data_IF_189847578903
#
_entry.id   IF_189847578903
#
_cell.length_a   1.000
_cell.length_b   1.000
_cell.length_c   1.000
_cell.angle_alpha   90.00
_cell.angle_beta   90.00
_cell.angle_gamma   90.00
#
_symmetry.space_group_name_H-M   'P 1'
#
loop_
_entity.id
_entity.type
_entity.pdbx_description
1 polymer ?
#
# COMPACT_ATOMS: atom_id res chain seq x y z
N UNK A 1 6.52 -4.78 -21.61
CA UNK A 1 5.63 -4.69 -20.58
C UNK A 1 5.98 -3.82 -19.33
N UNK A 2 5.28 -2.65 -18.92
CA UNK A 2 5.28 -2.10 -17.86
C UNK A 2 4.51 -3.17 -16.58
N UNK A 3 5.51 -3.14 -15.50
CA UNK A 3 4.76 -3.62 -14.13
C UNK A 3 4.94 -3.19 -12.86
N UNK A 4 3.96 -2.27 -12.45
CA UNK A 4 3.86 -1.30 -11.10
C UNK A 4 4.11 -2.50 -9.89
N UNK A 5 4.84 -2.23 -9.01
CA UNK A 5 5.13 -2.77 -7.61
C UNK A 5 4.20 -1.68 -6.62
N UNK A 6 3.71 -2.23 -5.30
CA UNK A 6 3.21 -1.69 -4.05
C UNK A 6 3.46 -2.67 -3.34
N UNK A 7 3.41 -2.28 -1.50
CA UNK A 7 3.72 -2.66 -0.77
C UNK A 7 2.48 -2.34 0.34
N UNK A 8 1.38 -3.59 0.38
CA UNK A 8 0.24 -3.58 1.52
C UNK A 8 0.43 -4.21 2.64
N UNK A 9 0.11 -3.67 3.62
CA UNK A 9 0.22 -4.89 5.17
C UNK A 9 -1.36 -5.93 4.92
N UNK A 10 -1.09 -6.91 5.67
CA UNK A 10 -2.28 -7.70 5.71
C UNK A 10 -3.55 -7.53 6.38
N UNK A 11 -3.32 -6.44 7.43
CA UNK A 11 -4.44 -5.63 7.82
C UNK A 11 -5.68 -4.76 6.89
N UNK A 12 -4.00 -3.99 6.04
CA UNK A 12 -4.75 -2.89 5.17
C UNK A 12 -5.22 -3.60 3.86
N UNK A 13 -4.95 -4.76 3.63
CA UNK A 13 -5.42 -5.91 2.70
C UNK A 13 -6.59 -6.20 2.69
N UNK A 14 -6.88 -6.67 3.99
CA UNK A 14 -8.03 -6.77 4.49
C UNK A 14 -9.29 -6.49 5.19
N UNK A 15 -8.74 -4.90 5.22
CA UNK A 15 -10.14 -3.71 5.04
C UNK A 15 -10.59 -3.26 4.01
N UNK A 16 -9.61 -3.42 2.83
CA UNK A 16 -9.86 -3.14 1.78
C UNK A 16 -10.63 -4.24 1.54
N UNK A 17 -10.87 -5.21 1.14
CA UNK A 17 -11.46 -6.37 1.20
C UNK A 17 -12.44 -6.74 1.98
N UNK A 18 -13.03 -6.00 3.07
CA UNK A 18 -14.08 -6.02 4.02
C UNK A 18 -15.22 -4.93 3.17
N UNK A 19 -14.62 -3.85 3.63
CA UNK A 19 -15.20 -2.42 4.13
C UNK A 19 -15.10 -1.71 2.51
N UNK A 20 -14.15 -1.78 1.75
CA UNK A 20 -14.08 -0.79 0.37
C UNK A 20 -14.62 -1.63 -0.42
N UNK A 21 -15.24 -2.75 -0.25
CA UNK A 21 -15.62 -3.67 -1.90
C UNK A 21 -14.22 -4.17 -2.63
N UNK A 22 -13.30 -4.24 -2.51
CA UNK A 22 -11.89 -4.62 -2.71
C UNK A 22 -11.04 -3.84 -3.94
N UNK A 23 -11.65 -2.28 -3.33
CA UNK A 23 -10.85 -1.23 -3.78
C UNK A 23 -9.65 -0.85 -2.85
N UNK A 24 -8.93 -0.58 -3.62
CA UNK A 24 -7.40 -0.21 -3.11
C UNK A 24 -6.80 0.94 -3.35
N UNK A 25 -6.60 1.90 -2.22
CA UNK A 25 -5.89 2.76 -2.14
C UNK A 25 -4.06 2.34 -2.57
N UNK A 26 -3.43 2.75 -3.55
CA UNK A 26 -2.23 2.23 -3.64
C UNK A 26 -1.02 3.24 -4.02
N UNK A 27 0.25 3.36 -3.28
CA UNK A 27 1.21 4.47 -3.54
C UNK A 27 2.08 2.65 -4.83
N UNK A 28 2.84 3.33 -5.58
CA UNK A 28 3.12 2.54 -6.79
C UNK A 28 4.30 3.10 -7.37
N UNK A 29 5.20 1.94 -7.74
CA UNK A 29 6.53 2.00 -8.43
C UNK A 29 6.76 1.35 -9.23
N UNK A 30 7.30 2.21 -10.84
CA UNK A 30 7.39 0.34 -11.51
C UNK A 30 9.01 -0.27 -11.28
N UNK A 31 8.52 -1.50 -12.19
CA UNK A 31 9.49 -2.73 -11.88
C UNK A 31 11.07 -2.07 -12.55
N UNK A 32 11.98 -1.61 -12.17
CA UNK A 32 13.34 -1.01 -13.07
C UNK A 32 14.10 -2.38 -13.63
N UNK A 33 13.74 -3.65 -13.11
CA UNK A 33 14.65 -4.85 -13.68
C UNK A 33 13.71 -4.97 -15.06
N UNK A 34 12.47 -4.71 -15.39
CA UNK A 34 11.78 -4.53 -16.71
C UNK A 34 12.36 -3.63 -17.46
N UNK A 35 12.73 -2.44 -16.89
CA UNK A 35 13.18 -1.46 -17.66
C UNK A 35 14.11 -0.36 -17.28
N UNK A 36 15.26 -0.75 -17.78
CA UNK A 36 16.94 -0.22 -17.49
C UNK A 36 16.54 1.47 -17.55
N UNK A 37 15.65 1.74 -18.27
CA UNK A 37 15.91 3.08 -18.13
C UNK A 37 14.93 4.05 -17.42
N UNK A 38 13.95 3.77 -16.65
CA UNK A 38 13.61 4.04 -15.84
C UNK A 38 14.61 4.73 -14.36
N UNK A 39 13.91 6.09 -13.43
CA UNK A 39 14.93 6.48 -13.25
C UNK A 39 14.81 5.54 -11.67
N UNK A 40 16.07 5.47 -10.74
CA UNK A 40 16.06 4.75 -9.66
C UNK A 40 15.08 5.88 -8.73
N UNK A 41 13.89 4.85 -8.13
CA UNK A 41 13.36 5.70 -7.19
C UNK A 41 14.17 5.63 -6.17
N UNK A 42 14.17 6.59 -5.12
CA UNK A 42 14.46 6.90 -3.22
C UNK A 42 14.29 5.30 -2.97
N UNK A 43 15.11 4.97 -2.01
CA UNK A 43 14.90 3.63 -1.27
C UNK A 43 13.73 3.36 -0.37
N UNK A 44 13.45 4.40 0.11
CA UNK A 44 11.88 4.82 0.94
C UNK A 44 10.80 4.88 0.07
N UNK A 45 10.80 4.52 -1.01
CA UNK A 45 10.24 4.80 -2.10
C UNK A 45 9.94 3.37 -3.14
N UNK A 46 10.59 2.56 -2.78
CA UNK A 46 11.12 0.96 -3.47
C UNK A 46 10.10 0.63 -2.72
N UNK A 47 9.11 -0.37 -3.16
CA UNK A 47 8.18 -1.35 -3.08
C UNK A 47 9.12 -2.91 -2.32
N UNK A 48 9.94 -3.26 -2.71
CA UNK A 48 10.49 -4.03 -1.95
C UNK A 48 11.40 -3.61 -0.78
N UNK A 49 11.87 -2.94 -0.65
CA UNK A 49 12.57 -2.01 1.03
C UNK A 49 11.25 -2.28 1.88
N UNK A 50 9.87 -1.29 1.51
CA UNK A 50 9.17 -1.72 2.18
C UNK A 50 8.69 -2.44 2.38
N UNK A 51 8.56 -3.73 1.79
CA UNK A 51 8.25 -5.21 2.22
C UNK A 51 9.40 -5.79 3.51
N UNK A 52 10.42 -5.34 2.78
CA UNK A 52 11.46 -5.48 4.00
C UNK A 52 11.25 -5.63 5.50
N UNK A 53 10.84 -3.88 4.98
CA UNK A 53 10.73 -3.40 6.75
C UNK A 53 10.07 -4.05 7.61
N UNK A 54 8.80 -3.90 6.76
CA UNK A 54 7.39 -4.90 7.65
C UNK A 54 7.80 -5.72 8.12
N UNK A 55 8.19 -6.82 6.98
CA UNK A 55 8.81 -7.95 7.07
C UNK A 55 10.05 -8.51 8.13
N UNK A 56 10.41 -7.37 8.53
CA UNK A 56 11.97 -7.54 9.82
C UNK A 56 10.89 -7.29 10.87
N UNK A 57 9.89 -5.76 10.90
CA UNK A 57 9.34 -5.36 12.06
C UNK A 57 8.47 -6.76 12.69
N UNK A 58 7.76 -7.66 11.58
CA UNK A 58 7.15 -8.95 11.95
C UNK A 58 7.89 -10.07 12.79
N UNK A 59 8.84 -10.24 12.13
CA UNK A 59 9.71 -11.26 12.37
C UNK A 59 10.53 -10.94 14.18
N UNK A 60 10.84 -9.52 14.35
CA UNK A 60 11.30 -9.38 15.42
C UNK A 60 10.34 -8.97 16.81
N UNK A 61 9.10 -8.82 16.19
CA UNK A 61 7.94 -8.66 16.92
C UNK A 61 8.09 -7.24 17.33
N UNK A 62 8.77 -6.27 16.51
CA UNK A 62 9.44 -4.76 17.65
C UNK A 62 7.71 -3.97 17.45
N UNK A 63 7.03 -4.14 18.66
CA UNK A 63 6.03 -3.06 19.01
C UNK A 63 6.04 -1.32 18.75
N UNK A 64 7.49 -1.26 18.61
CA UNK A 64 7.90 0.34 18.37
C UNK A 64 8.53 0.28 17.04
N UNK A 65 8.11 -0.31 16.23
CA UNK A 65 8.46 0.12 14.97
C UNK A 65 7.88 0.92 14.12
N UNK A 66 8.54 2.03 14.00
CA UNK A 66 8.11 3.08 12.92
C UNK A 66 7.29 3.14 11.73
N UNK A 67 7.56 1.76 11.15
CA UNK A 67 6.76 1.81 9.93
C UNK A 67 5.65 0.55 10.64
N UNK A 68 5.29 0.45 11.20
CA UNK A 68 4.13 -0.03 11.68
C UNK A 68 2.97 0.85 12.20
N UNK A 69 3.69 1.67 13.10
CA UNK A 69 3.36 3.23 13.45
C UNK A 69 2.49 3.86 12.19
N UNK A 70 2.96 4.47 11.18
CA UNK A 70 3.09 5.00 10.37
C UNK A 70 1.99 4.67 8.91
N UNK A 71 2.04 3.01 9.02
CA UNK A 71 1.07 2.19 8.33
C UNK A 71 -0.46 2.67 9.54
N UNK A 72 -0.40 1.83 10.83
CA UNK A 72 -1.64 2.52 11.46
C UNK A 72 -2.09 3.65 11.21
N UNK A 73 -1.46 4.87 11.22
CA UNK A 73 -1.48 6.09 11.27
C UNK A 73 -2.67 6.32 9.34
N UNK A 74 -1.41 5.55 8.51
CA UNK A 74 -1.72 5.29 6.78
C UNK A 74 -3.62 5.06 7.22
N UNK A 75 -3.73 3.44 7.56
CA UNK A 75 -5.01 3.20 7.53
C UNK A 75 -6.02 3.78 8.09
N UNK A 76 -5.96 4.57 9.65
CA UNK A 76 -6.67 5.76 10.25
C UNK A 76 -7.35 6.64 8.90
N UNK A 77 -6.26 7.44 8.56
CA UNK A 77 -6.50 8.23 7.50
C UNK A 77 -6.67 8.25 6.50
N UNK A 78 -7.13 7.04 5.85
CA UNK A 78 -7.19 5.92 4.58
C UNK A 78 -9.10 6.05 5.17
N UNK A 79 -9.15 5.68 6.37
CA UNK A 79 -10.72 4.97 6.58
C UNK A 79 -11.84 6.65 6.84
N UNK A 80 -11.04 7.66 7.45
CA UNK A 80 -11.24 8.87 7.67
C UNK A 80 -12.07 9.85 6.11
N UNK A 81 -10.87 9.35 4.70
CA UNK A 81 -10.98 9.73 3.58
C UNK A 81 -12.25 8.87 2.43
N UNK A 82 -11.72 7.54 3.11
CA UNK A 82 -13.59 6.86 2.79
C UNK A 82 -14.99 7.52 2.80
N UNK A 83 -14.65 7.35 4.60
CA UNK A 83 -16.20 7.61 5.03
C UNK A 83 -16.85 9.47 4.16
N UNK A 84 -15.16 10.28 3.96
CA UNK A 84 -15.62 11.84 3.55
C UNK A 84 -16.16 11.62 1.87
N UNK A 85 -16.07 10.58 1.44
CA UNK A 85 -16.50 10.51 -0.18
C UNK A 85 -17.89 9.41 -0.05
N UNK A 86 -18.19 8.71 1.05
CA UNK A 86 -19.67 8.20 1.46
C UNK A 86 -19.10 6.79 0.75
N UNK A 87 -17.96 6.19 0.79
CA UNK A 87 -17.57 4.31 0.65
C UNK A 87 -18.20 3.79 2.03
N UNK A 88 -17.64 4.01 3.11
CA UNK A 88 -18.11 3.53 4.46
C UNK A 88 -19.22 4.32 5.11
N UNK A 89 -20.04 4.21 6.28
CA UNK A 89 -20.06 4.70 7.00
C UNK A 89 -19.58 5.21 8.33
N UNK A 90 -20.01 5.80 9.28
CA UNK A 90 -19.20 6.40 10.74
C UNK A 90 -18.99 4.86 11.60
N UNK A 91 -20.25 3.77 11.53
CA UNK A 91 -19.90 2.66 12.24
C UNK A 91 -19.00 1.88 11.71
N UNK A 92 -18.66 1.34 10.18
CA UNK A 92 -17.86 1.39 9.48
C UNK A 92 -16.33 1.87 9.87
N UNK A 93 -16.05 3.18 10.06
CA UNK A 93 -14.79 3.61 10.42
C UNK A 93 -14.58 3.42 11.58
N UNK A 94 -15.24 3.36 12.56
CA UNK A 94 -15.20 3.19 14.05
C UNK A 94 -14.58 1.92 13.94
N UNK A 95 -15.30 1.00 13.52
CA UNK A 95 -14.57 -0.52 13.57
C UNK A 95 -13.30 -0.53 12.99
N UNK A 96 -13.08 0.10 11.97
CA UNK A 96 -11.97 0.25 11.78
C UNK A 96 -10.80 0.35 12.77
N UNK A 97 -10.91 1.70 12.95
CA UNK A 97 -9.55 2.30 14.15
C UNK A 97 -9.76 1.48 15.28
N UNK A 98 -11.10 0.59 15.25
CA UNK A 98 -11.15 -0.65 16.67
C UNK A 98 -9.66 -1.58 16.64
N UNK A 99 -10.37 -2.10 14.95
CA UNK A 99 -9.15 -3.22 14.55
C UNK A 99 -8.13 -2.92 14.80
N UNK A 100 -7.48 -1.07 14.04
CA UNK A 100 -6.09 -0.80 14.09
C UNK A 100 -5.52 -0.96 15.16
N UNK A 101 -6.36 -0.78 16.69
CA UNK A 101 -5.63 -0.08 17.84
C UNK A 101 -5.36 -1.22 18.48
N UNK A 102 -5.91 -2.74 17.93
CA UNK A 102 -6.09 -3.75 18.73
C UNK A 102 -5.24 -4.99 17.68
N UNK A 103 -4.88 -4.13 16.83
CA UNK A 103 -3.96 -5.04 15.64
C UNK A 103 -2.71 -5.32 16.69
N UNK A 104 -2.38 -6.90 16.55
CA UNK A 104 -1.25 -7.26 16.69
C UNK A 104 -0.08 -7.38 15.53
N UNK A 105 1.24 -6.75 15.77
CA UNK A 105 2.40 -7.24 14.89
C UNK A 105 2.05 -8.28 13.69
N UNK A 106 2.08 -9.37 13.89
CA UNK A 106 2.04 -10.23 12.46
C UNK A 106 0.32 -9.83 11.97
N UNK A 107 -0.32 -9.14 12.06
CA UNK A 107 -1.18 -8.32 11.22
C UNK A 107 -0.79 -7.11 10.06
N UNK A 108 0.27 -7.07 10.62
CA UNK A 108 1.46 -6.03 9.82
C UNK A 108 2.38 -7.01 8.40
N UNK A 109 2.32 -7.70 8.56
CA UNK A 109 2.68 -8.80 8.12
C UNK A 109 2.53 -8.69 6.07
N UNK A 110 3.69 -8.04 5.65
CA UNK A 110 3.36 -7.42 3.98
C UNK A 110 3.34 -8.41 3.12
N UNK A 111 2.66 -7.71 2.03
CA UNK A 111 2.50 -8.53 0.62
C UNK A 111 2.40 -7.49 -0.12
N UNK A 112 3.16 -8.36 -1.04
CA UNK A 112 3.49 -7.69 -2.67
C UNK A 112 2.91 -7.58 -3.61
N UNK A 113 2.31 -6.35 -3.99
CA UNK A 113 1.38 -6.50 -4.84
C UNK A 113 1.97 -6.19 -6.33
N UNK A 114 1.19 -7.05 -7.16
CA UNK A 114 1.92 -6.96 -8.86
C UNK A 114 0.62 -6.45 -9.66
N UNK A 115 0.73 -5.26 -10.14
CA UNK A 115 -0.15 -4.56 -10.94
C UNK A 115 0.77 -4.54 -12.29
N UNK A 116 0.23 -5.16 -13.49
CA UNK A 116 0.10 -5.08 -15.19
C UNK A 116 -0.06 -3.53 -15.21
N UNK A 117 0.22 -3.04 -16.08
CA UNK A 117 -0.21 -1.41 -15.86
C UNK A 117 -1.27 -1.27 -17.06
N UNK A 118 -1.08 -1.68 -18.44
CA UNK A 118 -2.17 -1.67 -19.29
C UNK A 118 -3.45 -1.79 -18.73
N UNK A 119 -4.48 -2.39 -18.09
CA UNK A 119 -5.56 -2.35 -17.54
C UNK A 119 -5.73 -1.35 -16.81
N UNK A 120 -4.60 -1.06 -16.13
CA UNK A 120 -4.75 0.16 -15.02
C UNK A 120 -4.70 1.79 -15.30
N UNK A 121 -4.32 1.62 -16.75
CA UNK A 121 -3.28 2.71 -17.11
C UNK A 121 -4.06 4.46 -17.01
N UNK A 122 -5.71 4.38 -16.96
CA UNK A 122 -6.50 5.21 -16.92
C UNK A 122 -6.74 5.45 -15.23
N UNK A 123 -6.41 4.84 -14.49
CA UNK A 123 -6.74 5.25 -13.51
C UNK A 123 -5.33 5.36 -12.01
N UNK A 124 -4.12 5.38 -13.13
CA UNK A 124 -2.99 5.62 -12.67
C UNK A 124 -2.63 7.01 -12.70
N UNK A 125 -2.52 7.91 -11.34
CA UNK A 125 -1.19 9.48 -11.45
C UNK A 125 -0.92 9.71 -10.80
N UNK A 126 0.33 10.47 -11.67
CA UNK A 126 1.51 10.71 -11.22
C UNK A 126 1.55 11.36 -9.68
N UNK A 127 2.28 11.02 -9.11
CA UNK A 127 2.46 11.88 -7.65
C UNK A 127 2.91 12.83 -7.85
N UNK A 128 2.19 14.09 -6.64
CA UNK A 128 2.63 15.47 -7.11
C UNK A 128 4.17 15.52 -6.65
N UNK A 129 4.80 16.47 -7.75
CA UNK A 129 5.70 16.75 -6.40
C UNK A 129 6.44 16.99 -5.60
N UNK A 130 5.48 17.62 -5.01
CA UNK A 130 5.74 17.65 -3.35
C UNK A 130 5.56 16.55 -2.27
N UNK A 131 4.83 15.22 -3.34
CA UNK A 131 4.71 14.23 -2.59
C UNK A 131 5.79 12.99 -2.48
N UNK A 132 6.69 13.24 -4.01
CA UNK A 132 7.04 12.15 -3.90
C UNK A 132 8.85 12.33 -2.65
N UNK A 133 9.14 11.12 -2.81
CA UNK A 133 10.28 10.81 -2.18
C UNK A 133 11.58 11.36 -2.77
N UNK A 134 11.81 11.52 -4.40
CA UNK A 134 12.53 12.33 -4.74
C UNK A 134 12.21 13.43 -6.10
N UNK A 135 12.49 14.42 -6.33
CA UNK A 135 12.24 14.99 -7.65
C UNK A 135 12.34 14.02 -8.78
N UNK A 136 13.28 13.18 -9.11
CA UNK A 136 13.61 12.28 -9.89
C UNK A 136 12.75 10.95 -9.82
N UNK A 137 12.12 10.54 -8.92
CA UNK A 137 11.27 9.21 -8.12
C UNK A 137 10.02 9.31 -9.80
N UNK A 138 10.04 7.96 -10.52
CA UNK A 138 8.83 7.58 -11.04
C UNK A 138 7.80 6.90 -10.29
N UNK A 139 7.05 7.47 -9.32
CA UNK A 139 5.98 7.08 -8.31
C UNK A 139 4.66 7.50 -8.79
N UNK A 140 3.36 6.31 -8.38
CA UNK A 140 2.52 6.32 -8.93
C UNK A 140 1.18 6.48 -7.93
N UNK A 141 0.06 6.80 -8.02
CA UNK A 141 -0.81 6.31 -6.85
C UNK A 141 -2.06 5.84 -8.16
N UNK A 142 -2.87 5.33 -7.54
CA UNK A 142 -3.56 4.18 -7.93
C UNK A 142 -5.03 4.76 -6.87
N UNK A 143 -5.96 5.58 -6.95
CA UNK A 143 -6.55 5.94 -5.92
C UNK A 143 -7.83 4.70 -5.61
N UNK A 144 -8.15 3.89 -6.31
CA UNK A 144 -9.20 2.88 -6.76
C UNK A 144 -9.32 1.68 -7.70
N UNK A 145 -8.29 1.11 -7.32
CA UNK A 145 -7.51 -0.01 -8.05
C UNK A 145 -8.05 -0.93 -7.31
N UNK A 146 -9.10 -1.75 -8.45
CA UNK A 146 -9.76 -2.83 -8.24
C UNK A 146 -9.19 -4.22 -7.72
N UNK A 147 -9.78 -5.28 -7.37
CA UNK A 147 -8.98 -6.42 -6.50
C UNK A 147 -8.92 -6.82 -7.49
N UNK A 148 -9.30 -7.20 -8.79
CA UNK A 148 -9.23 -8.36 -9.98
C UNK A 148 -7.49 -7.52 -10.49
N UNK A 149 -7.48 -6.49 -10.44
CA UNK A 149 -6.63 -6.03 -11.39
C UNK A 149 -5.06 -5.85 -11.48
N UNK A 150 -4.62 -6.64 -10.17
CA UNK A 150 -3.61 -7.12 -9.50
C UNK A 150 -3.42 -8.55 -8.71
N UNK A 151 -2.25 -9.26 -8.95
CA UNK A 151 -1.49 -10.45 -8.19
C UNK A 151 -1.37 -10.22 -6.60
N UNK A 152 -1.12 -10.61 -5.70
CA UNK A 152 -0.91 -10.96 -4.27
C UNK A 152 0.74 -11.98 -4.49
N UNK A 153 1.58 -11.50 -4.59
CA UNK A 153 2.84 -12.56 -3.81
C UNK A 153 2.97 -12.50 -2.37
N UNK A 154 2.65 -13.05 -1.59
CA UNK A 154 3.41 -13.64 -0.23
C UNK A 154 4.93 -14.59 -0.28
N UNK A 155 5.79 -14.23 0.02
CA UNK A 155 6.98 -15.31 0.16
C UNK A 155 6.63 -15.64 1.65
N UNK A 156 6.48 -17.40 1.62
CA UNK A 156 6.10 -17.83 2.27
C UNK A 156 7.62 -18.40 3.25
N UNK A 157 7.91 -17.72 4.80
CA UNK A 157 9.12 -17.77 5.36
C UNK A 157 8.66 -19.16 6.41
#
# INVERSE_FOLDING_TARGET
MLILYSTVTRLAYTINEKYYGGIHYVWCAPEKALDPNLPTNAVSSDPWYIYRQFANAVKTHDKHDEYIKNNRAGIIRGAAARLGVGMIDEDQKNEIEELVNMAETPLFAPRFMVIPYVPVKDLVEKVPLQKKASPVSEEFIIGNLPRNQFDIWEWIT
#
